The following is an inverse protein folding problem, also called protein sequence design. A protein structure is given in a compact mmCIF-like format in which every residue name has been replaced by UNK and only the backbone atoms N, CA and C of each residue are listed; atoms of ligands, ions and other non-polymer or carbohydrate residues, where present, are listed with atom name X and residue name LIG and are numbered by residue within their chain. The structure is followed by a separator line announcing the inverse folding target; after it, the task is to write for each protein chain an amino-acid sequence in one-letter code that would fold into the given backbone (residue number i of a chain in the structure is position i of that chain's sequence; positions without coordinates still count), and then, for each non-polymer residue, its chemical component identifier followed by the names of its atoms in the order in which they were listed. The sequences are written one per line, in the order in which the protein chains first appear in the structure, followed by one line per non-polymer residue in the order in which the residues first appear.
data_IF_767724956385
#
_entry.id   IF_767724956385
#
_cell.length_a   1.000
_cell.length_b   1.000
_cell.length_c   1.000
_cell.angle_alpha   90.00
_cell.angle_beta   90.00
_cell.angle_gamma   90.00
#
_symmetry.space_group_name_H-M   'P 1'
#
loop_
_entity.id
_entity.type
_entity.pdbx_description
1 polymer ?
#
# COMPACT_ATOMS: atom_id res chain seq x y z
N UNK A 1 -1.23 2.65 -5.90
CA UNK A 1 -1.28 3.79 -5.14
C UNK A 1 0.24 4.81 -5.59
N UNK A 2 0.97 4.14 -5.99
CA UNK A 2 1.86 5.44 -5.92
C UNK A 2 1.77 6.46 -7.78
N UNK A 3 1.39 5.41 -8.43
CA UNK A 3 0.55 6.45 -9.71
C UNK A 3 -0.48 7.60 -9.64
N UNK A 4 -1.22 7.00 -8.70
CA UNK A 4 -2.14 7.98 -8.51
C UNK A 4 -1.55 9.15 -7.10
N UNK A 5 -0.56 9.02 -6.30
CA UNK A 5 0.15 9.72 -5.79
C UNK A 5 1.10 10.88 -5.96
N UNK A 6 1.57 10.26 -7.37
CA UNK A 6 2.38 11.13 -8.32
C UNK A 6 1.51 11.79 -9.26
N UNK A 7 0.54 11.24 -9.94
CA UNK A 7 -0.30 12.46 -10.56
C UNK A 7 -1.01 13.42 -9.20
N UNK A 8 -1.43 13.14 -8.10
CA UNK A 8 -2.02 14.27 -7.27
C UNK A 8 -0.71 15.36 -6.88
N UNK A 9 0.71 14.82 -6.84
CA UNK A 9 1.16 15.75 -6.10
C UNK A 9 1.15 16.68 -7.44
N UNK A 10 1.60 16.31 -8.62
CA UNK A 10 1.95 16.45 -10.20
C UNK A 10 1.11 17.83 -9.92
N UNK A 11 -0.13 17.90 -9.86
CA UNK A 11 -1.32 18.68 -9.85
C UNK A 11 -1.45 19.36 -9.65
N UNK A 12 -1.22 18.72 -7.73
CA UNK A 12 -1.53 20.37 -6.72
C UNK A 12 0.19 21.19 -6.20
N UNK A 13 0.93 20.46 -6.61
CA UNK A 13 2.17 21.28 -6.56
C UNK A 13 3.26 21.43 -7.65
N UNK A 14 3.05 22.22 -8.15
CA UNK A 14 3.45 22.27 -9.98
C UNK A 14 5.29 22.86 -9.72
N UNK A 15 5.65 23.22 -8.23
CA UNK A 15 6.71 23.04 -8.26
C UNK A 15 7.68 21.96 -7.67
N UNK A 16 7.25 21.30 -7.37
CA UNK A 16 7.35 19.79 -6.75
C UNK A 16 8.51 18.97 -8.05
N UNK A 17 9.44 18.42 -7.61
CA UNK A 17 9.70 17.77 -8.75
C UNK A 17 9.82 16.44 -8.02
N UNK A 18 9.43 15.31 -9.13
CA UNK A 18 8.64 13.96 -8.10
C UNK A 18 9.38 13.21 -9.41
N UNK A 19 10.50 12.61 -8.66
CA UNK A 19 10.85 11.33 -9.15
C UNK A 19 10.62 10.30 -8.47
N UNK A 20 10.50 8.99 -9.53
CA UNK A 20 9.56 7.82 -9.32
C UNK A 20 10.58 7.28 -9.53
N UNK A 21 11.08 6.03 -7.96
CA UNK A 21 12.07 5.34 -7.87
C UNK A 21 11.14 3.91 -8.13
N UNK A 22 11.25 2.66 -9.07
CA UNK A 22 10.45 1.58 -9.09
C UNK A 22 11.02 0.56 -9.78
N UNK A 23 10.82 -0.55 -9.33
CA UNK A 23 11.70 -1.79 -9.93
C UNK A 23 10.68 -2.84 -10.90
N UNK A 24 10.01 -1.99 -11.26
CA UNK A 24 9.19 -2.49 -12.11
C UNK A 24 8.74 -4.18 -12.09
N UNK A 25 8.16 -4.90 -11.29
CA UNK A 25 7.86 -6.25 -10.81
C UNK A 25 6.71 -6.40 -11.57
N UNK A 26 6.03 -7.73 -11.25
CA UNK A 26 5.23 -8.01 -12.18
C UNK A 26 3.56 -7.03 -12.04
N UNK A 27 3.67 -6.51 -10.96
CA UNK A 27 2.27 -5.64 -10.75
C UNK A 27 2.10 -3.84 -11.50
N UNK A 28 4.35 -3.54 -11.94
CA UNK A 28 4.59 -2.44 -12.07
C UNK A 28 3.85 -1.98 -13.55
N UNK A 29 3.68 -0.87 -13.85
CA UNK A 29 2.84 -0.81 -14.96
C UNK A 29 3.46 0.78 -15.67
N UNK A 30 4.12 1.65 -16.10
CA UNK A 30 4.27 2.79 -16.66
C UNK A 30 3.42 3.45 -17.51
N UNK A 31 2.64 2.74 -18.05
CA UNK A 31 1.09 3.41 -18.62
C UNK A 31 0.31 3.69 -18.03
N UNK A 32 0.42 3.24 -16.39
CA UNK A 32 -0.70 4.47 -15.52
C UNK A 32 -0.01 5.69 -15.03
N UNK A 33 0.96 6.04 -15.69
CA UNK A 33 1.51 7.33 -15.57
C UNK A 33 1.93 8.08 -17.08
N UNK A 34 1.51 7.29 -17.89
CA UNK A 34 1.15 8.30 -19.48
C UNK A 34 0.75 9.48 -19.23
N UNK A 35 -0.03 9.93 -18.95
CA UNK A 35 -0.77 11.58 -18.44
C UNK A 35 0.13 12.52 -17.85
N UNK A 36 1.36 11.81 -17.38
CA UNK A 36 2.47 12.59 -16.70
C UNK A 36 3.72 12.57 -17.38
N UNK A 37 4.29 11.72 -18.34
CA UNK A 37 5.58 10.75 -19.12
C UNK A 37 5.93 12.08 -19.23
N UNK A 38 5.34 13.25 -19.94
CA UNK A 38 5.97 14.06 -20.43
C UNK A 38 5.99 15.50 -19.48
N UNK A 39 6.14 15.51 -18.48
CA UNK A 39 5.45 16.78 -17.35
C UNK A 39 7.26 16.67 -17.00
N UNK A 40 7.41 18.46 -16.93
CA UNK A 40 9.08 18.67 -17.26
C UNK A 40 9.47 18.01 -15.44
N UNK A 41 8.69 18.55 -14.57
CA UNK A 41 8.29 17.83 -12.88
C UNK A 41 8.58 16.63 -12.61
N UNK A 42 8.52 15.54 -13.62
CA UNK A 42 8.46 14.21 -13.03
C UNK A 42 9.29 13.69 -13.77
N UNK A 43 10.29 12.41 -13.02
CA UNK A 43 11.29 11.71 -13.57
C UNK A 43 10.90 10.30 -13.10
N UNK A 44 11.51 9.34 -13.82
CA UNK A 44 11.23 7.82 -14.08
C UNK A 44 12.60 7.01 -13.84
N UNK A 45 12.92 6.88 -12.53
CA UNK A 45 13.95 5.82 -12.59
C UNK A 45 14.02 4.62 -12.18
N UNK A 46 14.45 3.26 -13.15
CA UNK A 46 14.09 2.32 -12.69
C UNK A 46 15.29 1.54 -11.31
N UNK A 47 14.47 1.13 -10.24
CA UNK A 47 15.59 0.50 -9.41
C UNK A 47 15.01 -0.39 -8.21
N UNK A 48 15.49 -0.97 -7.42
CA UNK A 48 14.96 -1.69 -6.25
C UNK A 48 15.37 -0.68 -5.21
N UNK A 49 14.72 -0.85 -4.44
CA UNK A 49 14.98 -0.24 -2.95
C UNK A 49 15.73 -0.96 -2.16
N UNK A 50 15.87 -2.32 -2.52
CA UNK A 50 16.72 -3.07 -1.98
C UNK A 50 18.32 -3.19 -1.94
N UNK A 51 18.25 -2.02 -3.01
CA UNK A 51 19.76 -1.61 -4.05
C UNK A 51 20.12 -0.50 -2.99
N UNK A 52 21.15 -0.91 -2.14
CA UNK A 52 21.57 0.39 -1.51
C UNK A 52 22.36 2.22 -2.31
N UNK A 53 23.20 1.30 -2.78
CA UNK A 53 23.84 1.76 -4.13
C UNK A 53 23.09 2.90 -4.84
N UNK A 54 22.24 2.16 -5.58
CA UNK A 54 21.08 2.48 -6.40
C UNK A 54 20.45 3.52 -5.96
N UNK A 55 19.82 3.43 -4.80
CA UNK A 55 18.72 4.86 -4.25
C UNK A 55 19.59 5.83 -3.72
N UNK A 56 21.15 5.42 -3.33
CA UNK A 56 22.02 6.28 -3.10
C UNK A 56 22.32 7.84 -3.67
N UNK A 57 22.51 7.00 -5.29
CA UNK A 57 22.49 7.60 -6.17
C UNK A 57 21.71 8.10 -6.57
N UNK A 58 20.55 8.23 -6.99
CA UNK A 58 19.06 8.90 -7.28
C UNK A 58 19.24 9.53 -6.10
N UNK A 59 19.14 9.47 -4.99
CA UNK A 59 18.84 10.78 -3.97
C UNK A 59 19.74 11.84 -4.44
N UNK A 60 21.55 11.54 -4.51
CA UNK A 60 22.40 12.45 -4.41
C UNK A 60 21.94 13.43 -5.74
N UNK A 61 21.82 12.83 -6.79
CA UNK A 61 21.72 12.97 -8.36
C UNK A 61 20.42 13.67 -8.35
N UNK A 62 19.48 13.36 -7.86
CA UNK A 62 18.44 14.63 -8.13
C UNK A 62 17.84 15.19 -6.78
N UNK A 63 18.93 15.62 -5.89
CA UNK A 63 19.16 16.69 -4.54
C UNK A 63 17.60 15.94 -3.90
N UNK A 64 16.87 14.85 -3.89
CA UNK A 64 15.85 14.50 -2.91
C UNK A 64 15.95 15.24 -1.52
N UNK A 65 14.86 15.99 -1.29
CA UNK A 65 14.30 16.33 0.18
C UNK A 65 13.59 15.45 0.83
N UNK A 66 12.91 14.45 0.07
CA UNK A 66 11.95 13.67 1.25
C UNK A 66 11.42 12.45 -0.06
N UNK A 67 11.33 11.34 1.29
CA UNK A 67 10.47 10.01 0.80
C UNK A 67 9.17 9.76 0.83
N UNK A 68 8.11 9.47 0.01
CA UNK A 68 7.16 8.70 0.37
C UNK A 68 7.29 7.01 -0.43
N UNK A 69 7.09 6.19 0.43
CA UNK A 69 7.58 4.79 0.17
C UNK A 69 6.10 4.05 -0.31
N UNK A 70 6.08 3.80 -1.38
CA UNK A 70 4.90 2.86 -1.92
C UNK A 70 5.51 1.64 -2.44
N UNK A 71 6.69 1.43 -2.52
CA UNK A 71 7.17 0.30 -3.01
C UNK A 71 6.74 -1.03 -2.05
N UNK A 72 6.52 -2.25 -2.09
CA UNK A 72 6.08 -3.19 -1.29
C UNK A 72 5.70 -4.17 -2.39
N UNK A 73 5.41 -5.59 -1.90
CA UNK A 73 4.92 -6.44 -2.09
C UNK A 73 3.47 -6.85 -1.15
N UNK A 74 2.54 -6.92 -2.17
CA UNK A 74 0.93 -6.93 -1.02
C UNK A 74 0.36 -7.73 -1.71
N UNK A 75 0.08 -8.89 -2.13
CA UNK A 75 -0.38 -10.59 -2.59
C UNK A 75 0.16 -11.16 -1.22
N UNK A 76 -1.32 -11.04 -0.02
CA UNK A 76 -1.14 -12.09 0.59
C UNK A 76 -0.54 -13.54 0.52
N UNK A 77 -1.90 -14.09 -0.51
CA UNK A 77 -1.74 -15.41 -0.81
C UNK A 77 0.14 -15.86 -1.19
N UNK A 78 0.41 -14.97 -2.01
CA UNK A 78 1.67 -14.59 -2.61
C UNK A 78 2.82 -15.32 -1.31
N UNK A 79 2.78 -13.85 -0.26
CA UNK A 79 3.22 -14.19 1.25
C UNK A 79 3.16 -15.85 1.88
N UNK A 80 2.47 -16.29 1.76
CA UNK A 80 1.86 -17.31 2.07
C UNK A 80 3.20 -18.74 1.45
N UNK A 81 3.17 -18.07 -0.01
CA UNK A 81 3.84 -19.23 -0.41
C UNK A 81 4.84 -18.67 -1.17
N UNK A 82 5.46 -17.47 -0.70
CA UNK A 82 6.79 -17.64 -1.18
C UNK A 82 7.15 -15.76 0.05
N UNK A 83 7.52 -16.18 0.90
CA UNK A 83 7.64 -15.30 2.28
C UNK A 83 9.17 -13.64 1.81
N UNK A 84 9.97 -14.96 1.17
CA UNK A 84 11.27 -13.90 1.37
C UNK A 84 11.02 -12.82 0.93
N UNK A 85 10.56 -12.17 -0.56
CA UNK A 85 10.55 -11.44 -1.37
C UNK A 85 9.79 -10.20 -0.69
N UNK A 86 8.50 -10.65 0.54
CA UNK A 86 8.31 -9.61 1.50
C UNK A 86 9.13 -9.44 2.41
N UNK A 87 10.17 -9.93 3.34
CA UNK A 87 10.70 -9.55 4.09
C UNK A 87 11.83 -8.89 3.65
N UNK A 88 12.42 -9.12 2.33
CA UNK A 88 13.30 -8.40 1.44
C UNK A 88 13.02 -7.18 1.27
N UNK A 89 12.07 -6.86 1.08
CA UNK A 89 11.26 -5.49 0.24
C UNK A 89 10.72 -4.81 1.41
N UNK A 90 9.95 -5.35 2.13
CA UNK A 90 9.55 -4.49 3.36
C UNK A 90 10.75 -4.03 4.12
N UNK A 91 11.03 -5.13 4.75
CA UNK A 91 12.39 -4.93 5.97
C UNK A 91 13.89 -4.55 5.25
N UNK A 92 14.40 -5.02 4.20
CA UNK A 92 15.43 -4.44 3.82
C UNK A 92 15.39 -3.26 3.28
N UNK A 93 14.54 -3.29 2.54
CA UNK A 93 13.81 -1.96 1.56
C UNK A 93 14.09 -0.56 2.38
N UNK A 94 12.68 -1.18 3.45
CA UNK A 94 12.59 -0.34 4.39
C UNK A 94 14.02 0.77 5.33
N UNK A 95 14.98 -0.45 5.69
CA UNK A 95 15.64 -0.23 6.45
C UNK A 95 16.86 0.88 5.01
N UNK A 96 17.00 0.23 3.97
CA UNK A 96 17.80 1.25 3.18
C UNK A 96 17.04 2.62 2.87
N UNK A 97 16.18 2.91 3.33
CA UNK A 97 15.52 3.68 2.62
C UNK A 97 15.53 4.92 4.13
N UNK A 98 15.60 4.42 5.18
CA UNK A 98 15.92 4.71 6.65
C UNK A 98 17.46 5.38 6.77
N UNK A 99 18.30 4.19 6.10
CA UNK A 99 19.41 4.81 6.55
C UNK A 99 19.86 5.78 5.45
N UNK A 100 18.89 5.72 4.47
CA UNK A 100 19.31 7.04 3.14
C UNK A 100 18.46 8.23 4.41
N UNK A 101 17.63 7.87 4.21
CA UNK A 101 17.09 9.69 5.24
C UNK A 101 17.92 9.97 5.95
N UNK A 102 18.63 9.27 6.86
CA UNK A 102 19.00 9.83 7.78
C UNK A 102 20.96 10.48 7.20
N UNK A 103 21.12 9.40 6.36
CA UNK A 103 22.66 9.83 5.87
C UNK A 103 22.45 11.30 4.89
N UNK A 104 21.24 11.47 3.83
CA UNK A 104 21.27 12.52 3.33
C UNK A 104 20.26 14.14 4.17
N UNK A 105 19.98 13.78 5.43
CA UNK A 105 19.37 14.26 5.70
C UNK A 105 18.02 15.24 5.30
N UNK A 106 17.39 14.23 4.96
CA UNK A 106 16.31 14.25 3.87
C UNK A 106 14.92 14.90 5.37
N UNK A 107 14.38 15.39 4.81
CA UNK A 107 13.09 16.19 5.74
C UNK A 107 12.13 15.13 6.31
N UNK A 108 11.78 14.88 5.50
CA UNK A 108 10.64 13.61 5.98
C UNK A 108 10.60 12.32 5.08
N UNK A 109 10.27 11.09 5.31
CA UNK A 109 9.84 10.34 4.86
C UNK A 109 8.54 9.63 6.00
N UNK A 110 7.33 9.38 4.23
CA UNK A 110 6.16 8.74 5.09
C UNK A 110 6.29 7.05 4.39
N UNK A 111 6.20 6.06 5.51
CA UNK A 111 6.31 4.54 5.09
C UNK A 111 4.44 4.56 4.89
N UNK A 112 4.26 4.14 3.90
CA UNK A 112 2.61 3.29 3.93
C UNK A 112 2.72 2.06 4.32
N UNK A 113 2.17 1.87 4.77
CA UNK A 113 1.74 0.73 5.48
C UNK A 113 -0.10 0.22 5.31
N UNK A 114 -0.33 -0.93 6.46
CA UNK A 114 -1.32 -0.88 6.04
C UNK A 114 -1.99 -1.82 7.56
N UNK A 115 -3.10 -1.47 8.05
CA UNK A 115 -4.37 -1.78 9.23
C UNK A 115 -3.95 -3.25 9.70
N UNK A 116 -3.42 -4.38 8.55
CA UNK A 116 -3.27 -5.68 8.98
C UNK A 116 -2.16 -6.30 9.91
N UNK A 117 -1.64 -5.01 10.17
CA UNK A 117 -0.04 -5.47 11.67
C UNK A 117 -0.99 -5.48 12.71
N UNK A 118 -2.57 -4.93 13.05
CA UNK A 118 -3.13 -5.04 14.16
C UNK A 118 -3.91 -6.06 14.57
N UNK A 119 -3.69 -6.93 12.89
CA UNK A 119 -4.33 -8.64 13.39
C UNK A 119 -5.93 -8.71 13.26
N UNK A 120 -6.63 -9.49 13.61
CA UNK A 120 -8.05 -9.61 13.97
C UNK A 120 -9.26 -8.69 15.15
N UNK A 121 -9.85 -8.17 14.56
CA UNK A 121 -10.66 -7.58 16.29
C UNK A 121 -12.37 -7.59 15.53
N UNK A 122 -13.07 -8.35 16.41
CA UNK A 122 -14.27 -9.02 16.69
C UNK A 122 -15.47 -7.48 16.45
N UNK A 123 -15.15 -6.71 17.70
CA UNK A 123 -16.01 -5.74 17.52
C UNK A 123 -15.24 -4.39 17.91
N UNK A 124 -15.44 -3.22 17.46
CA UNK A 124 -14.93 -2.01 17.50
C UNK A 124 -13.91 -1.80 16.60
N UNK A 125 -12.95 -0.86 16.62
CA UNK A 125 -11.50 0.05 15.74
C UNK A 125 -10.65 -0.21 16.12
N UNK A 126 -9.15 -0.56 15.60
CA UNK A 126 -8.07 -0.43 15.83
C UNK A 126 -7.49 1.21 16.31
N UNK A 127 -6.61 1.68 17.48
CA UNK A 127 -6.33 2.95 16.89
C UNK A 127 -4.34 2.75 16.86
N UNK A 128 -4.31 3.70 17.16
CA UNK A 128 -2.33 3.99 16.80
C UNK A 128 -1.66 3.34 17.89
N UNK A 129 -2.54 3.34 18.74
CA UNK A 129 -1.93 2.41 20.23
C UNK A 129 -1.65 1.01 20.34
N UNK A 130 -3.18 0.65 19.54
CA UNK A 130 -3.05 -0.38 19.65
C UNK A 130 -1.67 -1.61 19.27
N UNK A 131 -1.62 -2.56 19.63
CA UNK A 131 -0.40 -3.42 19.96
C UNK A 131 -0.63 -4.63 18.08
N UNK A 132 0.53 -4.36 17.70
CA UNK A 132 0.67 -5.43 16.91
C UNK A 132 0.31 -6.77 17.10
N UNK A 133 -0.35 -7.63 15.63
CA UNK A 133 -0.45 -8.76 16.32
C UNK A 133 -1.10 -9.92 15.03
N UNK A 134 0.24 -9.38 13.72
CA UNK A 134 -0.35 -9.70 12.39
C UNK A 134 -0.11 -11.20 12.14
N UNK A 135 -1.60 -11.51 11.71
CA UNK A 135 -1.33 -12.89 11.19
C UNK A 135 -1.04 -13.45 9.54
N UNK A 136 -0.42 -12.49 9.05
CA UNK A 136 -0.06 -13.10 7.70
C UNK A 136 1.38 -13.14 7.12
N UNK A 137 2.12 -13.59 6.46
CA UNK A 137 3.77 -13.18 6.68
C UNK A 137 4.07 -11.99 5.92
N UNK A 138 3.05 -11.09 5.19
CA UNK A 138 2.37 -10.05 4.97
C UNK A 138 2.83 -8.91 5.92
N UNK A 139 1.66 -9.13 6.72
CA UNK A 139 1.21 -8.63 7.67
C UNK A 139 2.42 -8.10 8.53
N UNK A 140 3.28 -9.59 8.79
CA UNK A 140 4.61 -9.45 9.43
C UNK A 140 5.54 -8.65 9.19
N UNK A 141 5.53 -8.88 7.93
CA UNK A 141 6.83 -8.13 7.51
C UNK A 141 6.54 -7.04 7.36
N UNK A 142 5.41 -6.24 7.11
CA UNK A 142 4.92 -4.68 7.18
C UNK A 142 4.91 -4.16 8.82
N UNK A 143 4.45 -4.84 9.48
CA UNK A 143 4.95 -4.59 11.22
C UNK A 143 6.59 -4.56 11.42
N UNK A 144 7.32 -5.16 10.77
CA UNK A 144 9.05 -5.27 11.10
C UNK A 144 9.12 -3.53 10.64
N UNK A 145 8.96 -3.66 9.46
CA UNK A 145 9.28 -2.30 9.01
C UNK A 145 8.63 -1.25 9.09
N UNK A 146 7.69 -1.14 10.44
CA UNK A 146 7.21 -0.14 11.17
C UNK A 146 8.00 -0.20 12.50
N UNK A 147 8.11 -1.00 12.99
CA UNK A 147 8.90 -1.16 13.95
C UNK A 147 10.39 -0.28 13.89
N UNK A 148 11.25 -1.05 12.62
CA UNK A 148 12.38 -0.15 12.07
C UNK A 148 12.42 1.30 12.36
N UNK A 149 10.99 2.00 11.76
CA UNK A 149 10.96 2.98 11.56
C UNK A 149 10.43 3.82 12.82
N UNK A 150 9.89 3.14 14.15
CA UNK A 150 9.73 3.56 15.39
C UNK A 150 11.58 3.53 15.75
N UNK A 151 12.36 2.43 15.55
CA UNK A 151 12.90 2.59 16.04
C UNK A 151 14.38 3.64 15.62
N UNK A 152 14.43 3.93 14.57
CA UNK A 152 14.79 4.93 13.51
C UNK A 152 15.07 6.03 14.10
N UNK A 153 13.61 6.50 14.54
CA UNK A 153 13.23 7.95 15.00
C UNK A 153 13.42 7.99 16.31
N UNK A 154 13.04 6.84 17.41
CA UNK A 154 13.56 6.80 18.80
C UNK A 154 15.22 6.87 18.98
N UNK A 155 16.00 6.40 18.13
CA UNK A 155 17.40 6.11 17.96
C UNK A 155 17.98 7.42 17.22
N UNK A 156 17.85 7.67 16.53
CA UNK A 156 18.44 8.54 15.22
C UNK A 156 17.22 9.98 14.87
N UNK A 157 16.75 10.29 15.52
CA UNK A 157 15.29 11.05 14.90
C UNK A 157 15.11 11.15 14.03
N UNK A 158 15.66 10.11 12.92
CA UNK A 158 14.98 10.11 11.80
C UNK A 158 13.62 10.47 11.42
N UNK A 159 13.47 11.39 10.36
CA UNK A 159 12.20 12.42 10.04
C UNK A 159 11.02 11.46 9.94
N UNK A 160 10.74 10.04 10.46
CA UNK A 160 9.87 9.36 9.66
C UNK A 160 8.48 9.43 10.13
N UNK A 161 7.16 9.08 9.22
CA UNK A 161 5.91 8.91 9.90
C UNK A 161 5.74 7.88 8.98
N UNK A 162 4.56 6.67 9.52
CA UNK A 162 3.91 5.76 9.46
C UNK A 162 2.51 6.22 8.87
N UNK A 163 1.92 5.82 8.02
CA UNK A 163 0.46 5.18 8.06
C UNK A 163 -0.02 3.84 7.91
N UNK A 164 -0.84 3.29 8.40
CA UNK A 164 -1.79 2.12 8.25
C UNK A 164 -3.39 2.48 7.83
N UNK A 165 -3.31 1.80 6.38
CA UNK A 165 -4.23 1.94 5.47
C UNK A 165 -4.94 1.42 5.45
N UNK A 166 -6.57 1.14 5.20
CA UNK A 166 -7.40 0.10 4.78
C UNK A 166 -7.11 -0.29 3.42
N UNK A 167 -8.16 -0.93 2.98
CA UNK A 167 -7.88 -1.73 1.43
C UNK A 167 -8.08 -0.58 0.50
N UNK A 168 -7.13 -0.21 -0.19
CA UNK A 168 -7.73 0.51 -1.49
C UNK A 168 -8.35 -0.10 -2.43
N UNK A 169 -9.45 0.95 -3.09
CA UNK A 169 -9.73 0.54 -4.74
C UNK A 169 -9.62 1.50 -5.46
N UNK A 170 -9.39 1.37 -6.68
CA UNK A 170 -9.60 2.41 -8.02
C UNK A 170 -9.47 2.16 -9.25
N UNK A 171 -8.86 2.98 -10.13
CA UNK A 171 -8.72 2.94 -11.58
C UNK A 171 -7.00 2.41 -11.51
N UNK A 172 -6.75 1.67 -12.37
CA UNK A 172 -5.11 1.15 -12.68
C UNK A 172 -4.90 0.16 -11.62
N UNK A 173 -5.70 -0.06 -10.70
CA UNK A 173 -5.63 -1.11 -9.48
C UNK A 173 -4.94 -2.88 -10.01
N UNK A 174 -4.01 -3.16 -10.19
CA UNK A 174 -3.45 -4.89 -10.84
C UNK A 174 -4.81 -5.80 -10.35
N UNK A 175 -5.11 -6.61 -11.52
CA UNK A 175 -6.08 -7.43 -11.62
C UNK A 175 -6.13 -8.81 -10.78
N UNK A 176 -5.12 -8.97 -9.49
CA UNK A 176 -5.09 -9.55 -8.36
C UNK A 176 -5.73 -9.42 -7.42
N UNK A 177 -6.12 -8.04 -6.88
CA UNK A 177 -7.44 -7.54 -6.57
C UNK A 177 -8.52 -8.00 -6.14
N UNK A 178 -9.73 -7.94 -5.10
CA UNK A 178 -10.98 -8.60 -5.45
C UNK A 178 -11.48 -7.84 -6.14
N UNK A 179 -11.58 -6.57 -6.00
CA UNK A 179 -12.54 -6.01 -6.96
C UNK A 179 -11.69 -5.76 -8.45
N UNK A 180 -10.66 -5.59 -9.03
CA UNK A 180 -10.70 -5.83 -10.56
C UNK A 180 -10.53 -7.04 -10.69
N UNK A 181 -9.92 -8.38 -10.32
CA UNK A 181 -9.92 -9.10 -10.41
C UNK A 181 -11.49 -10.19 -10.77
N UNK A 182 -12.08 -9.48 -9.90
CA UNK A 182 -13.76 -10.26 -9.98
C UNK A 182 -14.26 -9.01 -11.32
N UNK A 183 -13.91 -7.82 -11.42
CA UNK A 183 -14.29 -7.42 -12.55
C UNK A 183 -13.48 -7.95 -13.64
N UNK A 184 -12.62 -8.01 -13.88
CA UNK A 184 -11.92 -8.80 -15.18
C UNK A 184 -12.47 -10.31 -15.77
N UNK A 185 -12.69 -11.22 -14.38
CA UNK A 185 -13.57 -12.34 -14.98
C UNK A 185 -14.84 -12.06 -15.42
N UNK A 186 -15.65 -11.28 -14.81
CA UNK A 186 -16.74 -11.16 -15.33
C UNK A 186 -17.28 -10.57 -16.47
N UNK A 187 -16.23 -9.95 -16.91
CA UNK A 187 -15.73 -9.40 -18.46
C UNK A 187 -15.62 -10.39 -19.15
N UNK A 188 -14.89 -10.86 -18.42
CA UNK A 188 -14.46 -13.18 -19.69
C UNK A 188 -15.66 -13.73 -19.37
N UNK A 189 -16.61 -13.50 -18.80
CA UNK A 189 -18.03 -14.41 -18.78
C UNK A 189 -17.52 -15.59 -17.83
N UNK A 190 -16.21 -14.75 -16.71
CA UNK A 190 -15.99 -15.97 -15.85
C UNK A 190 -16.43 -15.89 -14.62
N UNK A 191 -16.65 -17.14 -13.73
CA UNK A 191 -17.31 -16.90 -11.61
C UNK A 191 -16.07 -15.98 -11.38
N UNK A 192 -16.59 -15.42 -10.14
CA UNK A 192 -15.70 -15.24 -9.27
C UNK A 192 -15.73 -15.84 -7.91
N UNK A 193 -14.44 -16.18 -7.70
CA UNK A 193 -14.28 -17.28 -6.53
C UNK A 193 -14.99 -16.48 -5.42
N UNK A 194 -15.25 -16.98 -4.27
CA UNK A 194 -15.51 -16.17 -2.66
C UNK A 194 -14.85 -17.10 -2.14
N UNK A 195 -14.06 -16.31 -1.27
CA UNK A 195 -13.34 -17.33 0.10
C UNK A 195 -13.79 -17.63 1.27
N UNK A 196 -14.06 -18.76 1.61
CA UNK A 196 -14.78 -19.23 2.75
C UNK A 196 -16.17 -18.81 3.04
N UNK A 197 -17.04 -18.19 3.95
CA UNK A 197 -18.08 -18.43 4.29
C UNK A 197 -18.65 -16.68 3.17
N UNK A 198 -17.60 -16.00 2.94
CA UNK A 198 -17.92 -14.42 1.92
C UNK A 198 -18.01 -13.84 3.03
N UNK A 199 -17.91 -13.82 4.45
CA UNK A 199 -18.28 -12.87 5.85
C UNK A 199 -16.80 -12.06 5.98
N UNK A 200 -15.99 -12.63 5.66
CA UNK A 200 -14.56 -11.94 5.95
C UNK A 200 -15.09 -10.01 5.70
N UNK A 201 -15.14 -8.86 6.83
CA UNK A 201 -15.44 -8.24 6.48
C UNK A 201 -13.92 -7.21 6.26
N UNK A 202 -14.13 -6.18 5.28
CA UNK A 202 -13.00 -4.98 4.90
C UNK A 202 -13.62 -3.86 5.01
N UNK A 203 -12.45 -2.84 5.47
CA UNK A 203 -13.10 -1.47 5.16
C UNK A 203 -12.38 -1.14 4.00
N UNK A 204 -12.77 0.06 2.89
CA UNK A 204 -12.45 0.14 1.95
C UNK A 204 -12.07 1.76 1.56
N UNK A 205 -11.17 2.11 1.15
CA UNK A 205 -10.90 3.62 0.66
C UNK A 205 -10.78 3.47 -0.52
N UNK A 206 -10.86 4.65 -1.20
CA UNK A 206 -11.01 5.38 -2.81
C UNK A 206 -9.07 5.96 -2.77
N UNK A 207 -8.86 5.30 -3.77
CA UNK A 207 -7.24 6.09 -4.26
C UNK A 207 -7.20 7.36 -4.26
N UNK A 208 -8.11 8.48 -4.67
CA UNK A 208 -7.88 9.66 -3.98
C UNK A 208 -8.11 10.62 -3.05
N UNK A 209 -9.13 9.67 -2.16
CA UNK A 209 -9.42 9.84 -0.58
C UNK A 209 -7.63 9.71 0.24
N UNK A 210 -6.88 8.84 -0.19
CA UNK A 210 -5.68 7.88 0.18
C UNK A 210 -4.74 9.16 -0.12
N UNK A 211 -5.08 9.67 -1.19
CA UNK A 211 -3.92 10.41 -1.75
C UNK A 211 -3.77 11.59 -1.12
N UNK A 212 -5.08 12.29 -0.98
CA UNK A 212 -5.37 13.39 -0.08
C UNK A 212 -4.77 13.08 1.07
N UNK A 213 -5.21 12.32 2.08
CA UNK A 213 -4.60 11.48 3.76
C UNK A 213 -3.07 11.38 3.65
N UNK A 214 -2.36 11.11 2.47
CA UNK A 214 -1.24 11.01 2.56
C UNK A 214 -0.42 12.13 2.17
N UNK A 215 -0.76 13.14 1.60
CA UNK A 215 -0.75 14.32 1.41
C UNK A 215 -0.59 15.14 2.73
N UNK A 216 -1.14 15.31 3.41
CA UNK A 216 -1.63 15.61 4.52
C UNK A 216 -0.69 14.81 5.74
N UNK A 217 0.03 13.99 5.88
CA UNK A 217 0.75 13.37 6.13
C UNK A 217 2.13 14.16 6.15
N UNK A 218 2.40 13.59 4.35
CA UNK A 218 3.33 14.43 4.05
C UNK A 218 4.24 15.92 4.63
N UNK A 219 2.85 17.03 4.36
CA UNK A 219 3.27 18.23 5.04
C UNK A 219 2.93 18.58 6.18
N UNK A 220 2.19 17.87 7.10
CA UNK A 220 1.68 18.50 8.21
C UNK A 220 1.77 17.36 9.61
N UNK A 221 1.88 15.85 8.96
CA UNK A 221 2.40 15.10 10.30
C UNK A 221 3.66 15.10 11.10
N UNK A 222 3.58 15.14 12.06
CA UNK A 222 4.51 15.14 13.77
C UNK A 222 5.36 13.55 13.20
N UNK A 223 7.10 13.72 12.83
CA UNK A 223 7.73 12.61 12.84
C UNK A 223 7.49 11.61 13.99
N UNK A 224 8.26 10.22 13.86
CA UNK A 224 8.06 9.30 14.74
C UNK A 224 6.12 9.12 14.97
N UNK A 225 5.46 9.54 14.75
CA UNK A 225 4.34 9.25 14.93
C UNK A 225 3.26 8.27 13.91
N UNK A 226 2.43 7.52 13.88
CA UNK A 226 1.78 6.79 13.44
C UNK A 226 -0.03 7.41 13.27
N UNK A 227 -0.36 7.02 12.09
CA UNK A 227 -1.90 7.59 11.58
C UNK A 227 -2.63 6.30 11.38
N UNK A 228 -3.81 5.86 11.40
CA UNK A 228 -4.75 5.47 10.98
C UNK A 228 -5.59 6.07 9.83
N UNK A 229 -5.39 5.47 8.78
CA UNK A 229 -6.15 6.35 7.23
C UNK A 229 -7.68 5.13 7.55
N UNK A 230 -8.68 5.59 7.49
CA UNK A 230 -9.79 4.60 7.16
C UNK A 230 -10.94 5.44 6.62
N UNK A 231 -12.17 5.13 6.44
CA UNK A 231 -13.56 5.51 6.10
C UNK A 231 -14.55 5.61 7.38
N UNK A 232 -14.52 4.62 7.63
CA UNK A 232 -15.12 3.42 8.76
C UNK A 232 -16.49 2.94 8.24
N UNK A 233 -16.00 2.64 6.44
CA UNK A 233 -17.25 2.14 6.06
C UNK A 233 -16.67 0.72 5.81
N UNK A 234 -17.56 -0.33 6.18
CA UNK A 234 -16.98 -1.95 6.39
C UNK A 234 -18.09 -2.18 4.97
N UNK A 235 -17.57 -3.27 4.43
CA UNK A 235 -18.60 -4.59 4.10
C UNK A 235 -17.79 -5.76 3.98
N UNK A 236 -18.83 -6.37 4.24
CA UNK A 236 -18.74 -7.99 4.41
C UNK A 236 -18.34 -8.23 2.54
N UNK A 237 -17.12 -9.09 2.25
CA UNK A 237 -16.78 -9.65 1.05
C UNK A 237 -17.68 -10.04 0.11
N UNK A 238 -19.08 -10.76 0.65
CA UNK A 238 -20.37 -11.41 0.11
C UNK A 238 -21.13 -10.33 -0.30
N UNK A 239 -20.82 -9.01 0.36
CA UNK A 239 -21.68 -7.81 0.13
C UNK A 239 -21.41 -7.18 -0.84
N UNK A 240 -19.99 -6.80 -0.90
CA UNK A 240 -18.99 -6.05 -2.45
C UNK A 240 -19.15 -7.17 -3.16
N UNK A 241 -19.27 -8.37 -3.60
CA UNK A 241 -19.61 -9.45 -4.27
C UNK A 241 -20.55 -8.82 -5.29
N UNK A 242 -21.59 -8.87 -4.39
CA UNK A 242 -23.20 -8.88 -4.71
C UNK A 242 -22.98 -7.42 -5.45
N UNK A 243 -22.83 -6.51 -4.77
CA UNK A 243 -22.64 -4.79 -5.12
C UNK A 243 -22.12 -4.98 -6.73
N UNK A 244 -20.91 -5.77 -6.76
CA UNK A 244 -19.92 -5.58 -8.18
C UNK A 244 -20.91 -6.29 -9.10
N UNK A 245 -21.27 -7.70 -9.12
CA UNK A 245 -22.16 -8.09 -9.66
C UNK A 245 -23.67 -7.47 -10.30
N UNK A 246 -24.16 -7.05 -9.15
CA UNK A 246 -25.33 -6.29 -9.69
C UNK A 246 -24.81 -4.37 -10.89
N UNK A 247 -23.56 -4.14 -10.36
CA UNK A 247 -23.32 -3.11 -11.16
C UNK A 247 -23.14 -3.24 -12.56
N UNK A 248 -22.65 -4.58 -12.87
CA UNK A 248 -22.19 -5.17 -14.42
C UNK A 248 -23.24 -6.03 -14.73
N UNK A 249 -24.09 -6.11 -14.26
CA UNK A 249 -25.60 -6.77 -14.80
C UNK A 249 -25.70 -8.39 -14.92
N UNK A 250 -24.91 -8.78 -13.91
CA UNK A 250 -24.90 -10.29 -13.34
C UNK A 250 -25.40 -10.82 -12.27
N UNK A 251 -25.95 -11.91 -11.95
CA UNK A 251 -26.62 -12.63 -11.03
C UNK A 251 -25.51 -13.19 -9.75
N UNK A 252 -26.02 -14.03 -8.80
CA UNK A 252 -25.45 -14.41 -8.10
C UNK A 252 -25.23 -16.26 -8.65
N UNK A 253 -25.52 -16.35 -9.67
CA UNK A 253 -25.17 -17.76 -10.45
C UNK A 253 -23.31 -17.57 -10.88
N UNK A 254 -22.85 -16.29 -11.06
CA UNK A 254 -21.67 -16.30 -11.12
C UNK A 254 -20.78 -16.23 -9.71
N UNK A 255 -21.21 -16.32 -8.68
CA UNK A 255 -20.54 -16.84 -7.68
C UNK A 255 -19.91 -18.27 -7.75
N UNK A 256 -18.53 -18.31 -7.21
CA UNK A 256 -17.97 -20.08 -7.32
C UNK A 256 -17.09 -19.68 -5.73
N UNK A 257 -18.14 -20.86 -4.90
CA UNK A 257 -17.52 -20.61 -3.47
C UNK A 257 -15.57 -21.52 -3.53
N UNK A 258 -15.13 -20.94 -3.01
CA UNK A 258 -13.39 -20.96 -3.19
C UNK A 258 -13.31 -21.58 -1.27
N UNK A 259 -12.12 -22.43 -1.43
CA UNK A 259 -11.13 -22.82 -0.13
C UNK A 259 -10.61 -21.61 0.48
N UNK A 260 -11.06 -21.35 1.42
CA UNK A 260 -10.20 -19.92 2.38
C UNK A 260 -9.06 -20.55 2.37
N UNK A 261 -8.14 -19.22 2.60
CA UNK A 261 -6.53 -19.17 2.71
C UNK A 261 -6.38 -19.30 4.37
N UNK A 262 -5.54 -20.10 4.53
CA UNK A 262 -4.66 -19.75 5.45
C UNK A 262 -4.29 -18.43 6.13
N UNK A 263 -4.96 -17.71 7.67
CA UNK A 263 -4.42 -16.77 7.84
C UNK A 263 -5.14 -15.66 8.02
N UNK A 264 -6.44 -16.06 6.99
CA UNK A 264 -7.20 -15.03 6.67
C UNK A 264 -8.28 -14.17 8.21
N UNK A 265 -7.70 -12.99 8.11
CA UNK A 265 -8.18 -12.86 8.73
C UNK A 265 -9.87 -12.18 8.86
N UNK A 266 -10.71 -12.41 9.96
CA UNK A 266 -11.95 -11.74 10.13
C UNK A 266 -12.66 -10.52 9.75
N UNK A 267 -11.94 -10.04 10.42
CA UNK A 267 -12.15 -8.49 10.47
C UNK A 267 -11.02 -7.72 11.24
N UNK A 268 -10.78 -6.39 10.35
CA UNK A 268 -9.95 -5.80 10.81
C UNK A 268 -10.44 -3.78 9.94
N UNK A 269 -10.23 -3.01 11.19
CA UNK A 269 -10.88 -1.94 10.94
C UNK A 269 -10.11 -0.95 11.76
#
# INVERSE_FOLDING_TARGET
MGSHFIKYILANYPDYMVVNFDKLTYAGNLENLREVENNPNYKFVQGDICDHEALEKVISENKIEAIVNYAAETHVDRSIMDPDAFLRTEIFGTFNLLEATKKFNLIKMVQVSTDEVYGSIEEGSFSEESPFSPNSPYAAAKAGADHLCRAYFVTYKTPVVVSHSCNFYGTNQFPEKLIPYFITNLIEGKKVPLYGDGKAVREWIHTSDHCRAIDLLFHKAVPGQVYNIGTGKELENIELTKLILSEMGFGADMIEPAKDRPGHDRRYS
#
